data_IF_843586482391
#
_entry.id   IF_843586482391
#
_cell.length_a   1.000
_cell.length_b   1.000
_cell.length_c   1.000
_cell.angle_alpha   90.00
_cell.angle_beta   90.00
_cell.angle_gamma   90.00
#
_symmetry.space_group_name_H-M   'P 1'
#
loop_
_entity.id
_entity.type
_entity.pdbx_description
1 polymer ?
#
# COMPACT_ATOMS: atom_id res chain seq x y z
N UNK A 1 11.82 -15.11 -20.05
CA UNK A 1 11.91 -15.48 -18.64
C UNK A 1 10.22 -14.97 -18.61
N UNK A 2 9.11 -15.88 -18.31
CA UNK A 2 8.02 -15.26 -18.77
C UNK A 2 7.98 -15.16 -16.69
N UNK A 3 7.47 -13.66 -16.70
CA UNK A 3 6.97 -13.18 -15.02
C UNK A 3 5.16 -12.70 -15.28
N UNK A 4 4.72 -14.25 -14.99
CA UNK A 4 3.35 -13.97 -14.21
C UNK A 4 2.32 -12.53 -14.28
N UNK A 5 1.36 -13.09 -15.28
CA UNK A 5 0.10 -12.03 -15.59
C UNK A 5 -0.76 -12.31 -14.05
N UNK A 6 -0.10 -12.93 -13.36
CA UNK A 6 -1.13 -12.92 -12.18
C UNK A 6 -0.55 -11.70 -11.26
N UNK A 7 0.26 -11.15 -11.12
CA UNK A 7 1.10 -10.29 -10.48
C UNK A 7 0.16 -8.93 -10.33
N UNK A 8 -0.79 -8.57 -11.43
CA UNK A 8 -1.15 -7.06 -11.41
C UNK A 8 -2.92 -7.35 -10.96
N UNK A 9 -3.60 -8.54 -10.82
CA UNK A 9 -4.24 -8.96 -10.23
C UNK A 9 -4.21 -8.83 -8.89
N UNK A 10 -3.83 -9.85 -8.58
CA UNK A 10 -3.39 -9.91 -6.83
C UNK A 10 -3.18 -8.94 -6.43
N UNK A 11 -2.03 -7.84 -6.93
CA UNK A 11 -1.58 -6.42 -6.26
C UNK A 11 -2.94 -5.10 -6.51
N UNK A 12 -3.98 -5.18 -7.41
CA UNK A 12 -5.20 -4.71 -7.52
C UNK A 12 -5.90 -4.94 -6.06
N UNK A 13 -5.86 -6.43 -6.03
CA UNK A 13 -6.69 -6.90 -4.97
C UNK A 13 -6.23 -6.99 -3.67
N UNK A 14 -5.23 -6.85 -3.38
CA UNK A 14 -4.35 -6.28 -2.14
C UNK A 14 -4.58 -5.02 -2.06
N UNK A 15 -4.80 -4.22 -2.92
CA UNK A 15 -4.58 -2.96 -2.92
C UNK A 15 -6.24 -2.19 -2.54
N UNK A 16 -7.31 -3.26 -3.21
CA UNK A 16 -8.50 -3.13 -2.40
C UNK A 16 -8.70 -3.88 -1.26
N UNK A 17 -7.91 -4.29 -0.99
CA UNK A 17 -8.03 -4.61 0.58
C UNK A 17 -7.46 -3.79 1.72
N UNK A 18 -6.38 -3.12 1.29
CA UNK A 18 -5.81 -1.67 1.72
C UNK A 18 -7.42 -0.76 2.26
N UNK A 19 -8.10 -0.47 0.90
CA UNK A 19 -9.09 0.58 1.32
C UNK A 19 -10.18 0.01 1.70
N UNK A 20 -10.30 -1.30 2.34
CA UNK A 20 -11.22 -1.51 2.95
C UNK A 20 -10.95 -1.57 5.01
N UNK A 21 -9.66 -1.85 5.04
CA UNK A 21 -8.73 -1.33 6.62
C UNK A 21 -9.12 0.92 6.50
N UNK A 22 -8.55 1.52 5.51
CA UNK A 22 -8.33 2.52 5.38
C UNK A 22 -9.98 3.19 5.91
N UNK A 23 -11.24 2.49 5.54
CA UNK A 23 -12.35 2.58 6.06
C UNK A 23 -13.03 2.17 7.42
N UNK A 24 -12.44 1.39 8.16
CA UNK A 24 -11.97 0.74 9.58
C UNK A 24 -11.07 1.88 10.46
N UNK A 25 -10.71 2.74 9.51
CA UNK A 25 -9.86 3.49 10.41
C UNK A 25 -10.14 4.90 10.60
N UNK A 26 -11.33 5.47 9.76
CA UNK A 26 -12.06 6.57 10.14
C UNK A 26 -12.89 6.47 11.72
N UNK A 27 -12.17 7.49 12.81
CA UNK A 27 -12.89 7.51 13.93
C UNK A 27 -14.68 7.28 13.68
N UNK A 28 -15.24 6.68 13.54
CA UNK A 28 -16.61 6.66 13.74
C UNK A 28 -16.83 7.51 15.31
N UNK A 29 -17.57 8.37 15.41
CA UNK A 29 -17.64 9.57 16.41
C UNK A 29 -17.90 7.77 17.11
N UNK A 30 -18.04 7.35 18.39
CA UNK A 30 -18.24 6.19 19.29
C UNK A 30 -19.56 7.11 19.41
N UNK A 31 -20.61 6.24 19.28
CA UNK A 31 -22.15 6.90 19.86
C UNK A 31 -21.89 6.67 21.47
N UNK A 32 -21.54 7.46 22.19
CA UNK A 32 -21.60 6.69 23.57
C UNK A 32 -22.64 6.23 24.01
N UNK A 33 -22.64 4.83 25.00
CA UNK A 33 -23.15 4.21 25.43
C UNK A 33 -24.30 4.98 26.23
N UNK A 34 -25.70 5.72 24.92
CA UNK A 34 -26.80 6.25 25.71
C UNK A 34 -27.88 4.75 25.53
N UNK A 35 -27.29 4.32 27.06
CA UNK A 35 -28.47 3.73 27.24
C UNK A 35 -30.14 3.62 26.65
N UNK A 36 -29.63 2.54 25.67
CA UNK A 36 -30.99 1.71 25.07
C UNK A 36 -31.79 1.42 25.65
N UNK A 37 -32.70 2.55 26.48
CA UNK A 37 -33.85 2.23 27.26
C UNK A 37 -34.46 1.56 26.53
N UNK A 38 -34.67 0.13 26.74
CA UNK A 38 -35.55 -0.78 26.73
C UNK A 38 -37.17 -0.21 26.15
N UNK A 39 -37.28 0.81 25.76
CA UNK A 39 -38.22 1.22 24.94
C UNK A 39 -38.09 1.70 23.91
N UNK A 40 -38.14 0.67 22.97
CA UNK A 40 -39.26 0.36 22.22
C UNK A 40 -39.28 -0.96 21.43
N UNK A 41 -38.78 -2.27 22.12
CA UNK A 41 -39.21 -3.77 21.51
C UNK A 41 -40.18 -3.91 22.88
N UNK A 42 -41.76 -3.64 22.91
CA UNK A 42 -42.62 -4.34 23.16
C UNK A 42 -43.34 -5.11 22.06
N UNK A 43 -43.45 -6.30 22.07
CA UNK A 43 -44.12 -6.24 20.96
C UNK A 43 -46.07 -5.92 21.54
N UNK A 44 -46.34 -5.39 20.58
CA UNK A 44 -48.31 -4.52 20.86
C UNK A 44 -48.87 -6.18 21.83
N UNK A 45 -48.76 -6.49 22.40
CA UNK A 45 -49.90 -7.42 22.93
C UNK A 45 -51.21 -6.74 22.83
N UNK A 46 -51.91 -7.39 21.73
CA UNK A 46 -52.87 -7.47 21.87
C UNK A 46 -53.84 -6.18 22.00
N UNK A 47 -54.45 -5.84 20.81
CA UNK A 47 -55.59 -5.37 20.17
C UNK A 47 -56.09 -5.66 18.51
N UNK A 48 -56.66 -6.85 18.72
CA UNK A 48 -56.79 -7.68 17.49
C UNK A 48 -56.40 -7.19 16.10
N UNK A 49 -55.76 -8.68 15.93
CA UNK A 49 -55.07 -8.73 14.49
C UNK A 49 -53.98 -8.46 14.14
N UNK A 50 -52.57 -8.28 14.88
CA UNK A 50 -51.50 -8.02 14.27
C UNK A 50 -50.56 -9.34 13.78
N UNK A 51 -50.53 -9.22 12.40
CA UNK A 51 -49.60 -10.14 11.72
C UNK A 51 -48.41 -10.60 12.14
N UNK A 52 -47.42 -11.41 11.99
CA UNK A 52 -46.46 -11.67 12.36
C UNK A 52 -45.03 -10.77 11.00
N UNK A 53 -44.27 -10.01 11.52
CA UNK A 53 -43.53 -9.65 10.37
C UNK A 53 -43.11 -10.96 9.42
N UNK A 54 -42.92 -10.38 7.96
CA UNK A 54 -42.50 -11.07 7.34
C UNK A 54 -41.64 -10.67 6.62
N UNK A 55 -40.89 -11.26 5.67
CA UNK A 55 -39.54 -10.93 4.60
C UNK A 55 -40.56 -9.38 3.95
N UNK A 56 -41.57 -9.31 3.78
CA UNK A 56 -42.59 -8.18 2.81
C UNK A 56 -41.88 -7.18 4.15
N UNK A 57 -41.79 -7.45 4.73
CA UNK A 57 -42.16 -5.84 6.23
C UNK A 57 -40.24 -5.59 6.23
N UNK A 58 -39.83 -6.24 5.33
CA UNK A 58 -37.96 -5.78 5.80
C UNK A 58 -37.85 -4.38 5.18
N UNK A 59 -37.26 -3.83 5.98
CA UNK A 59 -36.59 -2.27 5.58
C UNK A 59 -35.77 -2.21 4.42
N UNK A 60 -35.96 -1.49 2.99
CA UNK A 60 -34.58 -1.01 1.92
C UNK A 60 -33.55 -1.62 2.20
N UNK A 61 -32.85 -0.97 3.35
CA UNK A 61 -31.30 -0.87 3.96
C UNK A 61 -31.05 -1.92 4.15
N UNK A 62 -31.98 -3.05 4.61
CA UNK A 62 -31.25 -4.28 5.35
C UNK A 62 -31.43 -5.34 3.94
N UNK A 63 -32.19 -4.93 2.79
CA UNK A 63 -32.29 -5.25 1.37
C UNK A 63 -31.18 -5.01 0.79
N UNK A 64 -30.81 -3.95 0.08
CA UNK A 64 -28.99 -3.36 0.03
C UNK A 64 -28.65 -4.39 0.84
N UNK A 65 -28.55 -4.07 2.04
CA UNK A 65 -27.15 -4.55 3.12
C UNK A 65 -27.08 -6.42 2.83
N UNK A 66 -28.46 -7.15 2.86
CA UNK A 66 -28.01 -8.15 1.89
C UNK A 66 -27.59 -8.64 0.80
N UNK A 67 -27.86 -7.48 -0.25
CA UNK A 67 -27.62 -7.85 -1.59
C UNK A 67 -26.13 -7.87 -1.59
N UNK A 68 -25.18 -6.87 -0.61
CA UNK A 68 -23.88 -6.88 -0.60
C UNK A 68 -23.13 -8.15 -0.86
N UNK A 69 -23.61 -9.20 0.30
CA UNK A 69 -23.13 -10.00 0.55
C UNK A 69 -23.19 -11.30 -0.66
N UNK A 70 -24.14 -11.37 -1.59
CA UNK A 70 -24.85 -12.53 -2.13
C UNK A 70 -23.92 -12.59 -3.76
N UNK A 71 -23.66 -13.62 -4.40
CA UNK A 71 -23.59 -13.26 -5.60
C UNK A 71 -24.21 -12.78 -6.81
N UNK A 72 -23.80 -13.02 -7.89
CA UNK A 72 -24.60 -12.62 -9.29
C UNK A 72 -26.17 -13.42 -9.18
N UNK A 73 -25.83 -14.79 -8.96
CA UNK A 73 -26.82 -15.50 -8.94
C UNK A 73 -27.60 -15.38 -7.93
N UNK A 74 -27.47 -15.28 -6.52
CA UNK A 74 -27.86 -15.38 -5.61
C UNK A 74 -29.03 -14.28 -5.45
N UNK A 75 -27.89 -13.10 -5.82
CA UNK A 75 -28.74 -11.50 -6.12
C UNK A 75 -29.93 -11.73 -7.11
N UNK A 76 -30.07 -12.37 -8.03
CA UNK A 76 -31.34 -12.56 -9.06
C UNK A 76 -32.01 -13.40 -8.57
N UNK A 77 -31.73 -14.19 -7.75
CA UNK A 77 -33.31 -15.10 -7.13
C UNK A 77 -33.19 -13.95 -6.31
N UNK A 78 -33.20 -13.24 -5.34
CA UNK A 78 -33.62 -12.60 -4.09
C UNK A 78 -34.03 -11.35 -5.33
N UNK A 79 -33.87 -10.50 -5.98
CA UNK A 79 -34.35 -9.96 -6.70
C UNK A 79 -35.99 -10.33 -7.92
N UNK A 80 -36.13 -11.89 -7.63
CA UNK A 80 -37.48 -12.56 -8.51
C UNK A 80 -38.60 -12.75 -7.08
N UNK A 81 -38.07 -12.47 -5.67
CA UNK A 81 -38.79 -12.73 -5.16
C UNK A 81 -39.95 -11.59 -4.84
N UNK A 82 -39.67 -10.19 -4.85
CA UNK A 82 -40.80 -9.91 -4.52
C UNK A 82 -40.61 -8.39 -5.72
N UNK A 83 -41.36 -7.60 -6.24
CA UNK A 83 -41.32 -6.05 -7.35
C UNK A 83 -40.68 -5.51 -6.66
N UNK A 84 -40.77 -5.19 -5.10
CA UNK A 84 -39.88 -4.31 -4.61
C UNK A 84 -38.57 -4.68 -4.18
N UNK A 85 -38.55 -5.85 -3.96
CA UNK A 85 -36.79 -6.25 -3.76
C UNK A 85 -36.23 -6.25 -5.06
N UNK A 86 -36.83 -6.34 -5.92
CA UNK A 86 -36.37 -6.09 -7.63
C UNK A 86 -35.42 -4.51 -8.26
N UNK A 87 -36.87 -3.62 -7.15
CA UNK A 87 -36.89 -2.39 -7.73
C UNK A 87 -35.66 -1.96 -6.51
N UNK A 88 -35.07 -2.11 -4.82
CA UNK A 88 -34.41 -1.94 -4.72
C UNK A 88 -33.22 -2.50 -4.76
N UNK A 89 -32.78 -3.67 -5.48
CA UNK A 89 -31.78 -4.06 -5.81
C UNK A 89 -31.01 -4.09 -7.30
N UNK A 90 -32.10 -3.14 -7.65
CA UNK A 90 -31.46 -3.28 -9.22
C UNK A 90 -30.28 -2.60 -10.03
N UNK A 91 -30.10 -1.39 -9.31
CA UNK A 91 -28.59 -0.99 -9.33
C UNK A 91 -27.36 -1.96 -8.75
N UNK A 92 -27.68 -2.73 -8.26
CA UNK A 92 -26.56 -3.49 -7.92
C UNK A 92 -26.62 -5.04 -8.60
N UNK A 93 -27.78 -5.21 -8.87
CA UNK A 93 -27.86 -6.14 -10.03
C UNK A 93 -26.98 -5.78 -11.32
N UNK A 94 -27.38 -4.06 -11.66
CA UNK A 94 -26.73 -3.51 -13.08
C UNK A 94 -24.98 -3.28 -12.72
N UNK A 95 -24.68 -3.46 -11.50
CA UNK A 95 -23.53 -2.95 -11.24
C UNK A 95 -22.43 -4.56 -11.55
N UNK A 96 -23.17 -5.39 -10.90
CA UNK A 96 -22.24 -6.29 -11.53
C UNK A 96 -22.66 -7.27 -12.48
N UNK A 97 -23.60 -7.02 -13.73
CA UNK A 97 -23.65 -7.00 -14.68
C UNK A 97 -22.51 -6.43 -15.42
N UNK A 98 -22.29 -5.64 -14.97
CA UNK A 98 -21.62 -4.48 -15.87
C UNK A 98 -20.08 -5.00 -15.83
N UNK A 99 -19.89 -4.88 -14.38
CA UNK A 99 -18.47 -5.75 -14.26
C UNK A 99 -18.13 -7.31 -15.11
N UNK A 100 -19.66 -7.98 -14.88
CA UNK A 100 -19.20 -9.19 -15.90
C UNK A 100 -18.66 -8.68 -17.46
N UNK A 101 -19.57 -8.10 -17.70
CA UNK A 101 -19.56 -7.07 -19.22
C UNK A 101 -18.25 -6.67 -19.59
N UNK A 102 -17.47 -5.96 -18.41
CA UNK A 102 -16.42 -5.41 -18.36
C UNK A 102 -15.05 -6.66 -18.78
N UNK A 103 -15.26 -7.57 -18.27
CA UNK A 103 -13.86 -8.72 -18.65
C UNK A 103 -14.65 -9.11 -20.01
N UNK A 104 -14.87 -9.03 -20.83
CA UNK A 104 -15.00 -8.94 -22.06
C UNK A 104 -14.76 -7.78 -23.56
N UNK A 105 -14.36 -6.93 -22.59
CA UNK A 105 -14.33 -5.62 -23.25
C UNK A 105 -12.79 -5.45 -23.71
N UNK A 106 -12.52 -5.68 -25.18
CA UNK A 106 -11.05 -5.41 -25.69
C UNK A 106 -10.35 -3.91 -26.69
N UNK A 107 -11.23 -3.18 -26.74
CA UNK A 107 -11.03 -2.06 -27.30
C UNK A 107 -11.12 -0.55 -26.30
N UNK A 108 -10.87 0.47 -26.66
CA UNK A 108 -11.17 1.91 -26.18
C UNK A 108 -12.84 2.47 -26.35
N UNK A 109 -12.58 1.96 -27.39
CA UNK A 109 -14.11 2.22 -27.63
C UNK A 109 -15.43 1.72 -26.80
N UNK A 110 -15.78 0.58 -26.62
CA UNK A 110 -16.28 -0.51 -25.79
C UNK A 110 -16.09 0.28 -24.35
N UNK A 111 -14.69 0.31 -23.56
CA UNK A 111 -14.58 0.73 -22.74
C UNK A 111 -15.14 2.32 -22.17
N UNK A 112 -15.58 2.99 -23.24
CA UNK A 112 -16.08 4.37 -23.17
C UNK A 112 -17.40 4.21 -23.57
N UNK A 113 -18.02 3.24 -24.11
CA UNK A 113 -19.35 2.67 -24.13
C UNK A 113 -19.64 2.50 -23.07
N UNK A 114 -19.28 1.39 -22.41
CA UNK A 114 -19.44 0.98 -21.18
C UNK A 114 -19.65 1.90 -20.04
N UNK A 115 -18.65 2.71 -20.01
CA UNK A 115 -18.62 3.97 -18.59
C UNK A 115 -19.92 4.60 -18.97
N UNK A 116 -20.28 5.32 -20.05
CA UNK A 116 -21.13 5.40 -20.20
C UNK A 116 -22.56 5.40 -20.07
N UNK A 117 -22.94 4.21 -20.30
CA UNK A 117 -24.22 2.61 -19.77
C UNK A 117 -24.06 2.93 -18.04
N UNK A 118 -23.72 2.50 -17.43
CA UNK A 118 -22.81 2.73 -16.12
C UNK A 118 -22.99 4.02 -15.35
N UNK A 119 -22.80 4.94 -15.97
CA UNK A 119 -22.91 6.49 -15.14
C UNK A 119 -24.73 6.83 -15.66
N UNK A 120 -25.00 6.60 -16.91
CA UNK A 120 -26.67 6.88 -17.22
C UNK A 120 -26.79 6.02 -16.24
N UNK A 121 -26.79 4.22 -16.18
CA UNK A 121 -28.00 3.39 -15.55
C UNK A 121 -27.70 3.57 -14.12
N UNK A 122 -26.55 3.74 -13.06
CA UNK A 122 -26.92 3.82 -12.03
C UNK A 122 -26.46 5.27 -11.23
N UNK A 123 -27.57 5.45 -11.12
CA UNK A 123 -27.86 6.89 -10.27
C UNK A 123 -28.18 7.42 -9.30
N UNK A 124 -28.72 6.56 -8.62
CA UNK A 124 -28.92 6.74 -7.38
C UNK A 124 -28.20 6.36 -6.08
N UNK A 125 -27.60 5.20 -6.61
CA UNK A 125 -25.34 4.54 -5.85
C UNK A 125 -24.70 4.86 -6.26
N UNK A 126 -24.19 5.58 -6.84
CA UNK A 126 -22.81 6.15 -7.49
C UNK A 126 -20.96 5.16 -7.13
N UNK A 127 -21.81 4.99 -6.02
CA UNK A 127 -20.90 4.08 -5.26
C UNK A 127 -20.34 2.64 -5.80
N UNK A 128 -21.71 1.98 -6.32
CA UNK A 128 -21.98 0.87 -6.84
C UNK A 128 -21.18 0.63 -8.70
N UNK A 129 -20.74 2.45 -8.79
CA UNK A 129 -20.03 2.27 -10.04
C UNK A 129 -18.95 2.11 -9.86
N UNK A 130 -17.94 1.69 -8.83
CA UNK A 130 -16.45 1.55 -8.19
C UNK A 130 -15.96 -0.01 -9.11
N UNK A 131 -17.32 -0.57 -9.15
CA UNK A 131 -16.65 -2.26 -8.83
C UNK A 131 -16.47 -2.58 -10.60
N UNK A 132 -17.70 -1.71 -11.29
CA UNK A 132 -17.36 -2.11 -12.45
C UNK A 132 -15.92 -1.30 -13.48
N UNK A 133 -15.67 -0.22 -12.78
CA UNK A 133 -14.51 0.43 -13.42
C UNK A 133 -13.26 -0.03 -13.00
N UNK A 134 -13.46 -0.40 -12.11
CA UNK A 134 -12.14 -1.44 -11.20
C UNK A 134 -11.94 -2.89 -12.13
N UNK A 135 -13.02 -3.54 -12.45
CA UNK A 135 -12.73 -4.59 -13.45
C UNK A 135 -12.25 -4.00 -14.77
N UNK A 136 -12.74 -2.89 -15.11
CA UNK A 136 -12.74 -2.31 -16.52
C UNK A 136 -10.82 -1.65 -16.48
N UNK A 137 -10.70 -1.17 -15.02
CA UNK A 137 -8.93 -1.15 -15.26
C UNK A 137 -8.41 -2.44 -15.00
N UNK A 138 -8.35 -3.78 -14.66
CA UNK A 138 -7.82 -4.65 -14.26
C UNK A 138 -7.99 -5.51 -16.06
N UNK A 139 -8.76 -5.47 -16.77
CA UNK A 139 -9.32 -6.09 -17.96
C UNK A 139 -8.23 -4.99 -18.75
N UNK A 140 -7.79 -3.62 -18.48
CA UNK A 140 -6.50 -2.88 -19.35
C UNK A 140 -5.29 -3.11 -19.02
N UNK A 141 -5.15 -3.91 -17.95
CA UNK A 141 -3.66 -4.10 -17.55
C UNK A 141 -3.05 -5.70 -18.21
N UNK A 142 -4.27 -6.68 -19.06
CA UNK A 142 -4.21 -7.91 -19.23
C UNK A 142 -3.18 -7.57 -21.02
N UNK A 143 -2.56 -8.73 -20.90
CA UNK A 143 -1.37 -8.82 -22.31
C UNK A 143 -2.19 -8.73 -23.69
N UNK A 144 -3.63 -9.01 -23.31
CA UNK A 144 -4.43 -9.59 -24.46
C UNK A 144 -5.39 -7.82 -24.54
N UNK A 145 -4.83 -7.13 -24.02
CA UNK A 145 -5.66 -5.63 -24.60
C UNK A 145 -4.42 -4.84 -25.55
N UNK A 146 -4.81 -4.10 -26.51
CA UNK A 146 -4.38 -3.85 -28.03
C UNK A 146 -3.83 -2.55 -27.37
N UNK A 147 -2.43 -2.35 -27.32
CA UNK A 147 -1.42 -1.44 -27.22
C UNK A 147 -2.25 0.09 -27.93
N UNK A 148 -2.69 0.10 -28.89
CA UNK A 148 -3.00 1.43 -29.75
C UNK A 148 -4.31 1.78 -28.72
N UNK A 149 -4.74 1.22 -28.07
CA UNK A 149 -6.21 1.59 -27.44
C UNK A 149 -6.38 1.54 -25.80
N UNK A 150 -4.82 1.24 -25.45
CA UNK A 150 -4.59 1.68 -24.17
C UNK A 150 -4.26 2.67 -23.35
N UNK A 151 -3.91 3.67 -23.69
CA UNK A 151 -3.81 4.80 -23.48
C UNK A 151 -5.13 5.49 -23.85
N UNK A 152 -5.88 5.56 -24.11
CA UNK A 152 -7.88 6.06 -24.56
C UNK A 152 -8.42 5.21 -23.58
N UNK A 153 -8.34 3.84 -23.41
CA UNK A 153 -8.83 3.17 -22.07
C UNK A 153 -8.79 3.23 -21.02
N UNK A 154 -7.27 3.91 -20.65
CA UNK A 154 -6.41 4.31 -19.43
C UNK A 154 -7.18 5.79 -18.92
N UNK A 155 -7.19 6.60 -20.26
CA UNK A 155 -7.51 8.19 -19.80
C UNK A 155 -9.13 7.98 -19.25
N UNK A 156 -9.94 7.22 -20.11
CA UNK A 156 -11.23 6.70 -20.11
C UNK A 156 -11.66 6.41 -18.49
N UNK A 157 -10.99 5.43 -18.15
CA UNK A 157 -11.27 5.02 -16.66
C UNK A 157 -10.75 5.38 -15.35
N UNK A 158 -9.59 6.25 -15.99
CA UNK A 158 -9.26 7.34 -14.68
C UNK A 158 -10.57 8.47 -14.69
N UNK A 159 -10.48 9.36 -15.99
CA UNK A 159 -11.56 10.29 -15.48
C UNK A 159 -12.91 10.05 -15.05
N UNK A 160 -13.52 8.40 -15.27
CA UNK A 160 -14.60 7.77 -14.26
C UNK A 160 -14.44 8.07 -13.35
N UNK A 161 -13.38 7.31 -12.44
CA UNK A 161 -13.11 7.21 -11.26
C UNK A 161 -12.60 8.17 -10.85
N UNK A 162 -12.01 9.83 -11.58
CA UNK A 162 -12.03 10.80 -10.91
C UNK A 162 -13.69 11.37 -10.59
N UNK A 163 -13.87 11.43 -11.58
CA UNK A 163 -16.05 12.16 -11.11
C UNK A 163 -16.74 11.11 -10.32
N UNK A 164 -16.04 9.95 -9.60
CA UNK A 164 -17.06 9.38 -8.68
C UNK A 164 -17.48 10.44 -7.43
N UNK A 165 -18.30 10.35 -7.13
CA UNK A 165 -18.97 10.66 -5.39
C UNK A 165 -17.69 10.12 -4.37
N UNK A 166 -18.29 10.67 -3.33
CA UNK A 166 -17.01 10.24 -2.30
C UNK A 166 -16.27 8.96 -1.80
N UNK A 167 -15.64 9.17 -2.03
CA UNK A 167 -14.38 7.93 -2.57
C UNK A 167 -13.54 7.89 -3.45
N UNK A 168 -14.31 8.36 -4.92
CA UNK A 168 -13.47 8.66 -6.27
C UNK A 168 -12.17 8.75 -6.17
N UNK A 169 -11.70 9.61 -5.19
CA UNK A 169 -10.09 10.14 -5.03
C UNK A 169 -9.47 8.89 -4.64
N UNK A 170 -9.90 7.25 -3.71
CA UNK A 170 -8.86 6.50 -3.43
C UNK A 170 -9.22 5.45 -4.27
N UNK A 171 -10.33 5.79 -5.61
CA UNK A 171 -9.89 4.81 -6.88
C UNK A 171 -8.96 5.47 -7.79
N UNK A 172 -8.99 6.46 -8.00
CA UNK A 172 -8.31 7.60 -8.98
C UNK A 172 -7.00 7.08 -8.79
N UNK A 173 -6.66 7.30 -7.42
CA UNK A 173 -5.17 7.08 -6.61
C UNK A 173 -4.60 5.33 -7.19
N UNK A 174 -6.01 4.48 -6.59
CA UNK A 174 -5.40 3.15 -7.26
C UNK A 174 -5.46 3.23 -8.39
N UNK A 175 -6.12 4.07 -9.53
CA UNK A 175 -5.55 4.05 -11.18
C UNK A 175 -4.25 4.59 -11.01
N UNK A 176 -3.62 5.79 -11.01
CA UNK A 176 -2.34 6.62 -11.05
C UNK A 176 -1.16 5.14 -10.68
N UNK A 177 -1.61 4.21 -9.54
CA UNK A 177 -0.81 3.60 -8.91
C UNK A 177 -0.18 2.48 -9.81
N UNK A 178 -1.36 2.22 -10.99
CA UNK A 178 -1.22 1.13 -12.04
C UNK A 178 -0.20 1.77 -13.52
N UNK A 179 0.21 2.61 -13.46
CA UNK A 179 0.96 3.26 -14.38
C UNK A 179 2.24 2.25 -14.47
N UNK A 180 2.47 1.98 -13.82
CA UNK A 180 3.91 1.31 -14.24
C UNK A 180 3.78 -0.49 -14.80
N UNK A 181 2.24 -0.95 -14.73
CA UNK A 181 2.00 -1.95 -15.25
C UNK A 181 1.43 -1.44 -17.10
N UNK A 182 1.24 -0.31 -17.45
CA UNK A 182 0.94 -0.14 -18.38
C UNK A 182 2.26 -0.73 -19.56
N UNK A 183 1.61 -0.11 -20.55
CA UNK A 183 2.75 -0.67 -21.71
C UNK A 183 4.07 0.46 -21.98
N UNK A 184 4.96 0.14 -22.19
CA UNK A 184 6.02 1.63 -22.01
C UNK A 184 6.02 2.42 -22.76
N UNK A 185 5.30 2.51 -23.74
CA UNK A 185 5.41 3.44 -24.88
C UNK A 185 3.67 4.83 -24.77
N UNK A 186 3.23 3.74 -23.49
CA UNK A 186 2.03 4.58 -23.08
C UNK A 186 1.99 5.25 -21.84
N UNK A 187 2.83 4.63 -21.01
CA UNK A 187 3.24 5.31 -19.71
C UNK A 187 3.39 6.71 -19.45
N UNK A 188 4.04 7.04 -19.70
CA UNK A 188 4.78 8.80 -20.01
C UNK A 188 3.09 9.80 -19.92
N UNK A 189 2.90 9.17 -21.27
CA UNK A 189 1.76 9.85 -22.03
C UNK A 189 0.67 10.40 -20.55
N UNK A 190 0.17 8.60 -20.31
CA UNK A 190 -0.73 8.55 -19.39
C UNK A 190 -0.41 9.05 -17.74
N UNK A 191 0.48 9.41 -17.21
CA UNK A 191 1.21 9.82 -16.39
C UNK A 191 1.07 11.65 -16.40
N UNK A 192 1.10 12.00 -18.02
CA UNK A 192 1.07 13.23 -17.98
C UNK A 192 -0.44 13.95 -18.22
N UNK A 193 -1.22 13.21 -18.81
CA UNK A 193 -2.59 13.29 -18.74
C UNK A 193 -3.14 13.34 -17.42
N UNK A 194 -2.86 12.17 -16.01
CA UNK A 194 -3.32 12.56 -14.65
C UNK A 194 -2.23 13.92 -13.97
N UNK A 195 -1.42 14.04 -14.45
CA UNK A 195 -0.59 15.33 -13.79
C UNK A 195 -1.58 16.72 -14.13
N UNK A 196 -1.51 16.93 -15.76
CA UNK A 196 -2.48 17.93 -16.03
C UNK A 196 -4.04 17.99 -15.81
N UNK A 197 -4.78 16.56 -15.39
CA UNK A 197 -5.97 16.51 -15.04
C UNK A 197 -6.01 16.87 -13.64
N UNK A 198 -5.09 16.24 -12.61
CA UNK A 198 -5.05 16.60 -11.64
C UNK A 198 -4.41 18.08 -11.09
N UNK A 199 -3.04 18.41 -11.73
CA UNK A 199 -2.66 19.37 -11.19
C UNK A 199 -2.76 20.82 -11.46
N UNK A 200 -3.61 21.30 -12.72
CA UNK A 200 -3.95 22.18 -13.26
C UNK A 200 -5.78 22.31 -13.18
N UNK A 201 -6.60 21.39 -12.84
CA UNK A 201 -8.13 21.43 -11.93
C UNK A 201 -9.04 21.26 -11.11
N UNK A 202 -7.54 21.17 -9.91
CA UNK A 202 -8.39 21.48 -8.19
C UNK A 202 -7.45 21.94 -7.52
N UNK A 203 -8.33 22.69 -7.01
CA UNK A 203 -8.36 23.88 -5.53
C UNK A 203 -7.72 22.84 -4.20
N UNK A 204 -7.53 21.90 -4.76
CA UNK A 204 -7.03 20.38 -3.11
C UNK A 204 -5.89 19.48 -4.60
N UNK A 205 -5.17 20.03 -4.76
CA UNK A 205 -4.04 19.16 -5.64
C UNK A 205 -3.13 18.42 -4.91
N UNK A 206 -3.40 18.71 -3.49
CA UNK A 206 -2.65 18.27 -2.34
C UNK A 206 -2.90 16.37 -2.21
N UNK A 207 -4.05 16.20 -2.42
CA UNK A 207 -3.94 14.59 -2.66
C UNK A 207 -3.73 13.78 -3.28
N UNK A 208 -3.61 13.91 -4.48
CA UNK A 208 -2.79 13.41 -6.06
C UNK A 208 -1.47 13.05 -6.15
N UNK A 209 -0.71 14.11 -5.59
CA UNK A 209 0.35 14.58 -5.32
C UNK A 209 1.53 13.68 -4.92
N UNK A 210 1.38 12.67 -3.76
CA UNK A 210 1.84 11.22 -3.49
C UNK A 210 2.07 10.36 -4.55
N UNK A 211 0.55 10.05 -5.07
CA UNK A 211 0.33 9.03 -6.13
C UNK A 211 1.52 9.14 -6.99
N UNK A 212 1.43 10.63 -7.45
CA UNK A 212 1.86 11.25 -8.91
C UNK A 212 3.66 10.28 -8.68
N UNK A 213 4.09 11.16 -7.30
CA UNK A 213 5.70 10.86 -7.10
C UNK A 213 5.32 9.41 -6.98
N UNK A 214 4.85 8.85 -6.93
CA UNK A 214 5.35 7.32 -6.42
C UNK A 214 5.99 6.60 -8.53
N UNK A 215 4.76 6.99 -8.79
CA UNK A 215 5.33 6.96 -10.74
C UNK A 215 6.13 8.13 -11.28
N UNK A 216 6.99 8.50 -10.94
CA UNK A 216 7.99 9.22 -11.32
C UNK A 216 8.98 8.37 -12.22
N UNK A 217 9.03 7.49 -11.78
CA UNK A 217 10.23 6.40 -12.72
C UNK A 217 9.59 5.98 -14.04
N UNK A 218 8.12 6.28 -14.24
CA UNK A 218 8.06 6.10 -15.68
C UNK A 218 7.97 7.18 -16.80
N UNK A 219 8.26 7.82 -16.33
CA UNK A 219 8.86 8.90 -17.05
C UNK A 219 10.60 8.89 -17.61
N UNK A 220 10.44 9.41 -18.77
CA UNK A 220 11.81 10.00 -19.52
C UNK A 220 12.86 11.06 -18.67
N UNK A 221 13.90 11.14 -18.67
CA UNK A 221 14.61 11.14 -17.72
C UNK A 221 14.36 12.95 -17.49
N UNK A 222 14.33 13.67 -18.98
CA UNK A 222 13.92 14.95 -18.94
C UNK A 222 12.62 15.91 -17.91
N UNK A 223 11.64 14.87 -18.54
CA UNK A 223 10.17 15.15 -17.81
C UNK A 223 10.58 14.52 -16.41
N UNK A 224 11.37 13.48 -15.46
CA UNK A 224 11.58 13.07 -14.31
C UNK A 224 12.14 14.49 -13.86
N UNK A 225 13.11 14.87 -14.19
CA UNK A 225 13.85 16.05 -13.34
C UNK A 225 12.73 16.95 -13.24
N UNK A 226 11.88 17.31 -14.70
CA UNK A 226 10.91 18.94 -14.52
C UNK A 226 10.06 18.57 -13.62
N UNK A 227 8.86 17.23 -13.43
CA UNK A 227 8.16 16.95 -12.45
C UNK A 227 8.53 16.86 -11.22
N UNK A 228 9.67 16.14 -10.68
CA UNK A 228 10.57 16.21 -9.74
C UNK A 228 10.72 17.94 -8.87
N UNK A 229 10.89 18.25 -9.47
CA UNK A 229 11.45 19.99 -9.08
C UNK A 229 9.95 20.96 -8.73
N UNK A 230 9.11 20.49 -9.32
CA UNK A 230 7.54 21.35 -9.36
C UNK A 230 7.14 20.85 -7.92
N UNK A 231 7.06 19.08 -7.99
CA UNK A 231 6.76 17.87 -6.91
C UNK A 231 7.60 19.06 -5.98
N UNK A 232 8.72 19.03 -5.60
CA UNK A 232 9.40 19.77 -4.75
C UNK A 232 9.21 20.89 -4.22
N UNK A 233 8.76 21.94 -5.54
CA UNK A 233 8.58 23.30 -5.16
C UNK A 233 6.93 23.42 -4.56
N UNK A 234 6.35 22.68 -4.47
CA UNK A 234 5.60 22.43 -4.03
C UNK A 234 5.33 21.76 -2.40
N UNK A 235 5.90 21.23 -1.88
CA UNK A 235 6.66 20.46 -0.74
C UNK A 235 5.63 21.81 0.71
N UNK A 236 5.98 23.17 0.83
CA UNK A 236 6.11 24.19 1.56
C UNK A 236 4.21 24.26 1.69
N UNK A 237 3.58 24.36 0.27
CA UNK A 237 1.92 24.61 0.58
C UNK A 237 1.21 23.32 1.51
N UNK A 238 1.61 22.26 1.95
CA UNK A 238 1.19 21.10 2.31
C UNK A 238 0.92 21.15 3.24
N UNK A 239 -0.18 20.48 4.03
CA UNK A 239 -0.36 20.40 5.51
C UNK A 239 0.52 19.35 5.75
N UNK A 240 0.67 19.26 6.93
CA UNK A 240 1.98 18.21 7.63
C UNK A 240 1.93 17.06 7.19
N UNK A 241 1.15 16.29 7.19
CA UNK A 241 0.74 15.03 7.04
C UNK A 241 0.97 15.09 5.65
N UNK A 242 0.33 15.38 4.17
CA UNK A 242 0.92 14.71 3.05
C UNK A 242 2.42 15.64 2.82
N UNK A 243 2.67 16.60 3.89
CA UNK A 243 4.02 17.03 3.48
C UNK A 243 4.93 16.01 3.95
N UNK A 244 4.60 15.58 5.07
CA UNK A 244 5.68 14.06 5.31
C UNK A 244 5.71 12.86 4.35
N UNK A 245 4.79 12.55 3.82
CA UNK A 245 4.01 11.84 2.68
C UNK A 245 4.80 11.56 1.63
N UNK A 246 4.72 13.31 0.87
CA UNK A 246 5.45 13.22 -0.47
C UNK A 246 6.97 13.39 -0.15
N UNK A 247 7.43 13.89 0.87
CA UNK A 247 8.70 13.85 1.27
C UNK A 247 9.55 12.51 1.35
N UNK A 248 8.62 11.53 2.08
CA UNK A 248 8.86 10.11 1.82
C UNK A 248 8.93 9.82 0.48
N UNK A 249 7.95 9.67 0.01
CA UNK A 249 7.75 9.52 -1.57
C UNK A 249 8.86 9.87 -2.55
N UNK A 250 9.09 11.14 -2.57
CA UNK A 250 10.14 11.66 -3.53
C UNK A 250 11.38 11.13 -2.89
N UNK A 251 11.65 10.93 -1.52
CA UNK A 251 13.19 10.14 -1.50
C UNK A 251 13.02 8.90 -2.06
N UNK A 252 12.13 8.33 -1.96
CA UNK A 252 12.11 6.92 -2.61
C UNK A 252 12.58 6.92 -3.94
N UNK A 253 12.06 7.95 -4.83
CA UNK A 253 12.48 7.84 -6.06
C UNK A 253 13.65 8.04 -6.75
N UNK A 254 14.45 8.93 -5.75
CA UNK A 254 16.08 8.90 -5.67
C UNK A 254 16.89 8.08 -6.66
N UNK A 255 16.79 6.59 -6.10
CA UNK A 255 17.50 5.79 -6.44
C UNK A 255 16.72 5.11 -8.25
N UNK A 256 15.65 5.64 -8.10
CA UNK A 256 14.80 5.57 -9.38
C UNK A 256 15.75 6.22 -10.64
N UNK A 257 15.46 7.55 -10.17
CA UNK A 257 16.45 8.71 -10.69
C UNK A 257 17.92 7.81 -11.48
N UNK A 258 18.48 7.76 -10.08
CA UNK A 258 20.03 7.31 -10.37
C UNK A 258 19.96 5.92 -11.48
N UNK A 259 19.76 5.07 -11.16
CA UNK A 259 19.80 3.94 -11.66
C UNK A 259 19.21 3.21 -12.70
N UNK A 260 17.64 3.99 -12.72
CA UNK A 260 16.70 3.11 -13.93
C UNK A 260 17.40 4.50 -15.12
N UNK A 261 17.73 5.02 -15.17
CA UNK A 261 18.39 5.72 -16.66
C UNK A 261 20.13 4.98 -16.52
N UNK A 262 20.55 4.14 -16.06
CA UNK A 262 21.99 3.91 -16.15
C UNK A 262 22.63 5.52 -16.35
N UNK A 263 22.27 6.30 -15.82
CA UNK A 263 23.39 7.03 -16.02
C UNK A 263 24.01 7.50 -14.49
N UNK A 264 25.11 7.48 -14.23
CA UNK A 264 26.16 7.31 -13.31
C UNK A 264 26.94 8.48 -13.30
N UNK A 265 26.87 9.49 -14.22
CA UNK A 265 27.20 10.55 -14.31
C UNK A 265 27.96 11.94 -13.28
N UNK A 266 28.59 12.55 -12.92
CA UNK A 266 28.82 13.68 -12.07
C UNK A 266 27.37 14.72 -11.95
N UNK A 267 26.89 14.74 -13.40
CA UNK A 267 25.90 15.56 -13.30
C UNK A 267 24.37 15.12 -12.36
N UNK A 268 24.28 13.94 -12.44
CA UNK A 268 23.00 12.85 -12.03
C UNK A 268 23.20 12.93 -10.98
N UNK A 269 24.37 12.40 -10.03
CA UNK A 269 24.88 12.55 -8.80
C UNK A 269 24.72 13.66 -8.09
N UNK A 270 24.85 14.92 -8.66
CA UNK A 270 24.74 15.96 -8.48
C UNK A 270 23.83 16.52 -7.83
N UNK A 271 23.06 16.03 -9.05
CA UNK A 271 21.28 16.90 -8.70
C UNK A 271 20.46 15.77 -7.80
N UNK A 272 20.61 14.75 -7.34
CA UNK A 272 20.48 13.89 -6.63
C UNK A 272 20.76 14.50 -5.28
N UNK A 273 21.89 14.82 -5.56
CA UNK A 273 22.62 15.17 -3.89
C UNK A 273 21.72 16.98 -3.22
N UNK A 274 21.42 17.44 -4.52
CA UNK A 274 20.74 18.93 -4.06
C UNK A 274 19.30 18.54 -3.68
N UNK A 275 18.46 17.44 -4.43
CA UNK A 275 17.33 16.86 -3.90
C UNK A 275 17.43 16.06 -2.98
N UNK A 276 18.43 15.54 -2.37
CA UNK A 276 18.31 14.80 -0.92
C UNK A 276 18.35 15.43 0.01
N UNK A 277 19.51 16.79 -0.08
CA UNK A 277 19.68 18.08 0.97
C UNK A 277 17.96 18.73 0.91
N UNK A 278 17.66 19.38 0.01
CA UNK A 278 16.28 19.88 -0.14
C UNK A 278 15.09 19.01 0.86
N UNK A 279 14.72 17.79 0.48
CA UNK A 279 13.98 16.96 1.29
C UNK A 279 14.20 17.07 2.44
N UNK A 280 15.82 16.55 2.85
CA UNK A 280 16.03 16.96 4.42
C UNK A 280 15.86 17.80 5.08
N UNK A 281 16.09 18.98 4.41
CA UNK A 281 15.89 20.46 4.66
C UNK A 281 14.86 20.67 5.53
N UNK A 282 13.48 19.87 3.98
CA UNK A 282 11.96 19.85 4.23
C UNK A 282 11.91 19.30 5.21
N UNK A 283 12.22 18.20 5.51
CA UNK A 283 11.67 17.00 6.60
C UNK A 283 12.38 17.49 8.05
N UNK A 284 12.97 18.60 8.20
CA UNK A 284 13.06 19.65 9.63
C UNK A 284 12.43 20.34 9.75
N UNK A 285 11.57 20.61 8.89
CA UNK A 285 9.88 22.02 9.25
C UNK A 285 9.28 21.01 9.56
N UNK A 286 9.02 19.37 9.61
CA UNK A 286 7.90 18.65 10.07
C UNK A 286 8.15 18.72 11.88
N UNK A 287 7.11 18.78 12.54
CA UNK A 287 6.87 18.10 14.10
C UNK A 287 7.72 17.30 13.98
N UNK A 288 8.43 16.47 15.01
CA UNK A 288 9.78 15.51 15.64
C UNK A 288 8.61 14.09 15.25
N UNK A 289 7.40 13.94 15.66
CA UNK A 289 6.60 13.60 15.58
C UNK A 289 6.37 12.11 14.17
N UNK A 290 6.21 13.26 13.30
CA UNK A 290 5.82 13.17 11.87
C UNK A 290 7.01 12.97 11.22
N UNK A 291 8.07 12.83 11.92
CA UNK A 291 9.67 12.87 10.97
C UNK A 291 10.04 11.17 10.23
N UNK A 292 9.87 10.64 11.30
CA UNK A 292 9.86 9.05 11.17
C UNK A 292 9.88 8.60 9.85
N UNK A 293 9.07 8.14 9.02
CA UNK A 293 8.75 7.71 7.94
C UNK A 293 9.81 8.67 6.70
N UNK A 294 9.53 9.77 6.91
CA UNK A 294 10.66 10.70 6.20
C UNK A 294 11.74 10.28 6.39
N UNK A 295 12.37 9.92 7.59
CA UNK A 295 13.40 9.90 7.81
C UNK A 295 14.18 8.88 7.25
N UNK A 296 13.18 7.80 7.45
CA UNK A 296 13.31 6.08 6.96
C UNK A 296 13.36 6.08 5.37
N UNK A 297 12.89 6.99 4.87
CA UNK A 297 12.51 6.81 3.45
C UNK A 297 14.28 7.96 2.95
N UNK A 298 14.62 8.75 3.68
CA UNK A 298 15.61 9.35 2.96
C UNK A 298 16.98 8.33 3.55
N UNK A 299 16.87 7.65 4.31
CA UNK A 299 18.03 6.37 4.52
C UNK A 299 18.00 5.65 3.35
N UNK A 300 16.83 5.48 2.91
CA UNK A 300 16.74 4.40 1.37
C UNK A 300 17.35 4.89 0.47
N UNK A 301 17.15 6.27 0.61
CA UNK A 301 17.49 6.79 -0.71
C UNK A 301 19.82 7.22 -0.76
N UNK A 302 20.10 7.26 0.38
CA UNK A 302 21.54 6.98 0.38
C UNK A 302 22.14 6.63 -0.21
N UNK A 303 22.25 5.37 -0.95
CA UNK A 303 23.32 5.01 -1.88
C UNK A 303 22.90 5.59 -3.56
N UNK A 304 22.01 6.49 -3.52
CA UNK A 304 21.90 7.11 -4.74
C UNK A 304 23.10 8.17 -4.89
N UNK A 305 23.37 9.12 -3.92
CA UNK A 305 23.95 10.01 -3.86
C UNK A 305 25.85 9.58 -4.06
N UNK A 306 26.16 8.29 -4.35
CA UNK A 306 27.56 8.34 -4.68
C UNK A 306 28.59 8.10 -3.26
N UNK A 307 28.79 7.39 -3.36
CA UNK A 307 29.87 6.36 -2.13
C UNK A 307 30.13 7.77 -0.87
N UNK A 308 31.14 8.44 -1.29
CA UNK A 308 31.42 9.21 -0.40
C UNK A 308 30.39 10.28 -0.18
N UNK A 309 29.82 10.74 -0.66
CA UNK A 309 28.28 11.78 0.02
C UNK A 309 27.33 10.75 0.78
N UNK A 310 27.16 9.31 0.31
CA UNK A 310 26.60 8.52 0.98
C UNK A 310 26.94 8.37 2.69
N UNK A 311 28.05 8.65 2.72
CA UNK A 311 28.56 7.98 4.50
C UNK A 311 28.62 9.53 4.85
N UNK A 312 28.79 10.65 4.89
CA UNK A 312 28.51 12.42 5.11
C UNK A 312 27.36 12.04 5.69
N UNK A 313 25.98 12.06 4.55
CA UNK A 313 25.10 12.18 4.63
C UNK A 313 24.36 11.33 5.78
N UNK A 314 24.87 10.28 5.78
CA UNK A 314 24.62 9.20 7.18
C UNK A 314 24.52 9.41 7.94
N UNK A 315 25.70 10.28 8.71
CA UNK A 315 26.14 10.58 9.41
C UNK A 315 24.83 11.58 10.55
N UNK A 316 24.48 12.76 9.25
CA UNK A 316 23.85 13.84 9.27
C UNK A 316 22.06 13.26 9.65
N UNK A 317 21.84 12.23 8.88
CA UNK A 317 20.47 11.33 8.86
C UNK A 317 20.17 10.53 10.10
N UNK A 318 21.44 9.61 10.83
CA UNK A 318 21.59 9.08 12.14
C UNK A 318 21.40 10.05 13.43
N UNK A 319 21.95 10.97 13.06
CA UNK A 319 21.91 11.91 14.37
C UNK A 319 20.19 12.64 14.76
N UNK A 320 19.98 12.97 13.51
CA UNK A 320 18.09 13.52 13.36
C UNK A 320 17.25 12.07 14.07
N UNK A 321 17.43 10.93 13.15
CA UNK A 321 17.08 9.41 13.75
C UNK A 321 17.16 9.28 14.68
N UNK A 322 18.14 9.48 15.54
CA UNK A 322 18.08 9.76 16.92
C UNK A 322 17.55 10.09 18.12
N UNK A 323 17.10 11.65 17.34
CA UNK A 323 16.32 12.78 18.28
C UNK A 323 15.12 12.87 18.45
N UNK A 324 14.34 11.43 17.57
CA UNK A 324 12.65 12.03 17.69
C UNK A 324 12.51 11.20 18.27
N UNK A 325 11.60 11.59 19.02
CA UNK A 325 10.52 11.27 20.19
C UNK A 325 9.85 9.41 19.55
N UNK A 326 9.33 8.86 20.49
CA UNK A 326 8.84 7.28 19.77
C UNK A 326 7.56 7.59 19.35
N UNK A 327 6.32 6.91 18.47
CA UNK A 327 7.28 6.21 17.53
C UNK A 327 8.06 6.38 16.52
N UNK A 328 8.24 7.86 16.06
CA UNK A 328 8.85 8.48 15.06
C UNK A 328 10.02 7.70 14.51
N UNK A 329 11.36 7.53 15.58
CA UNK A 329 12.83 7.13 15.90
C UNK A 329 12.82 5.41 15.62
N UNK A 330 11.89 4.65 15.76
CA UNK A 330 11.60 3.08 15.39
C UNK A 330 11.56 3.41 14.13
N UNK A 331 10.48 4.38 13.41
CA UNK A 331 10.64 3.92 11.90
C UNK A 331 11.72 4.51 10.91
N UNK A 332 12.26 5.57 11.53
CA UNK A 332 13.79 6.08 11.43
C UNK A 332 15.06 5.05 11.34
N UNK A 333 14.88 4.49 12.49
CA UNK A 333 15.86 3.31 12.20
C UNK A 333 15.73 2.25 11.18
N UNK A 334 14.27 1.53 11.02
CA UNK A 334 14.14 0.39 10.22
C UNK A 334 14.84 1.61 9.11
N UNK A 335 14.49 2.30 8.69
CA UNK A 335 15.39 2.81 7.54
C UNK A 335 17.31 2.85 7.76
N UNK A 336 17.66 3.11 8.58
CA UNK A 336 19.20 3.31 9.01
C UNK A 336 19.88 1.62 8.68
N UNK A 337 18.76 0.47 9.24
CA UNK A 337 19.08 -0.56 8.57
C UNK A 337 19.14 -1.01 7.50
N UNK A 338 17.95 -0.57 6.48
CA UNK A 338 17.79 -0.47 5.10
C UNK A 338 18.92 -0.07 4.11
N UNK A 339 19.99 0.99 5.22
CA UNK A 339 21.07 1.93 4.44
C UNK A 339 22.06 0.90 4.56
N UNK A 340 22.43 0.36 5.49
CA UNK A 340 23.68 -0.58 6.16
C UNK A 340 24.35 -1.47 4.77
N UNK A 341 23.85 -1.90 3.43
CA UNK A 341 24.60 -2.15 2.69
C UNK A 341 25.07 -1.36 1.56
N UNK A 342 25.19 -0.04 1.95
CA UNK A 342 25.78 1.16 1.38
C UNK A 342 27.47 1.12 1.55
N UNK A 343 27.53 0.61 2.45
CA UNK A 343 28.90 1.25 3.36
C UNK A 343 29.74 -0.10 2.75
N UNK A 344 30.90 0.18 2.67
CA UNK A 344 32.47 -1.06 2.69
C UNK A 344 31.99 -2.30 3.58
N UNK A 345 32.40 -3.51 2.77
CA UNK A 345 32.16 -4.72 3.49
C UNK A 345 33.24 -4.56 4.86
N UNK A 346 33.83 -3.73 5.40
CA UNK A 346 35.15 -3.47 6.49
C UNK A 346 34.31 -2.91 7.71
N UNK A 347 32.84 -2.00 7.10
CA UNK A 347 32.61 -1.15 8.09
C UNK A 347 30.98 -1.61 8.32
N UNK A 348 30.44 -2.34 7.43
CA UNK A 348 29.25 -3.19 7.54
C UNK A 348 29.06 -3.63 9.12
N UNK A 349 29.93 -4.47 9.76
CA UNK A 349 29.66 -5.11 11.02
C UNK A 349 29.65 -4.10 12.53
N UNK A 350 30.92 -3.06 11.94
CA UNK A 350 30.36 -1.97 12.99
C UNK A 350 29.35 -1.28 13.04
N UNK A 351 29.18 -1.03 12.29
CA UNK A 351 27.54 -0.38 11.72
C UNK A 351 26.36 -1.15 12.54
N UNK A 352 26.47 -2.37 11.97
CA UNK A 352 25.23 -3.37 12.31
C UNK A 352 25.44 -3.45 13.89
N UNK A 353 26.43 -3.27 14.32
CA UNK A 353 26.44 -3.81 15.79
C UNK A 353 25.89 -2.25 16.62
N UNK A 354 26.37 -0.95 16.04
CA UNK A 354 26.42 0.03 16.77
C UNK A 354 24.67 0.21 16.37
N UNK A 355 23.63 -0.49 15.52
CA UNK A 355 22.42 -0.04 15.47
C UNK A 355 21.80 -1.51 16.39
N UNK A 356 22.32 -2.49 16.49
CA UNK A 356 21.74 -3.54 17.47
C UNK A 356 22.07 -2.51 19.10
N UNK A 357 23.08 -2.11 19.11
CA UNK A 357 22.69 -1.93 20.66
C UNK A 357 21.46 -0.61 21.09
N UNK A 358 21.21 -0.46 20.09
CA UNK A 358 19.70 0.80 20.56
C UNK A 358 18.75 -0.04 20.43
N UNK A 359 18.44 -1.55 19.60
CA UNK A 359 17.52 -2.64 19.45
C UNK A 359 17.28 -2.86 21.05
N UNK A 360 18.33 -3.68 21.61
CA UNK A 360 18.63 -3.63 22.82
C UNK A 360 18.01 -2.99 24.04
N UNK A 361 18.19 -1.43 23.82
CA UNK A 361 17.37 -0.38 24.52
C UNK A 361 15.91 0.14 24.69
N UNK A 362 15.22 -0.64 23.64
CA UNK A 362 13.71 -0.69 23.13
C UNK A 362 12.87 -1.30 23.74
N UNK A 363 11.39 -0.84 23.89
CA UNK A 363 10.86 -1.92 24.56
C UNK A 363 9.71 -2.58 22.96
N UNK A 364 9.97 -3.58 23.11
CA UNK A 364 9.30 -4.62 22.46
C UNK A 364 7.70 -3.97 21.63
N UNK A 365 7.41 -3.15 20.44
CA UNK A 365 6.75 -2.82 20.13
C UNK A 365 7.11 -3.22 18.40
N UNK A 366 8.37 -3.19 18.13
CA UNK A 366 8.66 -3.85 16.94
C UNK A 366 9.40 -4.68 16.65
N UNK A 367 9.37 -6.06 17.40
CA UNK A 367 10.53 -6.62 16.76
C UNK A 367 10.52 -7.31 15.55
N UNK A 368 9.21 -7.66 15.04
CA UNK A 368 8.88 -8.12 13.73
C UNK A 368 9.59 -7.58 12.29
N UNK A 369 8.82 -5.86 12.78
CA UNK A 369 9.53 -4.89 11.62
C UNK A 369 11.02 -5.20 11.57
N UNK A 370 11.53 -5.05 12.41
CA UNK A 370 12.66 -5.34 12.76
C UNK A 370 13.57 -6.74 12.13
N UNK A 371 13.15 -7.50 12.63
CA UNK A 371 13.44 -8.93 12.07
C UNK A 371 13.03 -9.54 10.16
N UNK A 372 12.03 -8.62 10.13
CA UNK A 372 11.51 -8.28 8.55
C UNK A 372 13.17 -7.75 7.96
N UNK A 373 13.47 -6.40 8.13
CA UNK A 373 13.90 -5.28 7.78
C UNK A 373 15.36 -5.89 7.74
N UNK A 374 15.63 -6.55 9.02
CA UNK A 374 17.38 -7.02 9.50
C UNK A 374 17.63 -8.12 7.65
N UNK A 375 16.32 -9.03 7.66
CA UNK A 375 16.37 -10.19 6.61
C UNK A 375 16.40 -9.49 5.21
N UNK A 376 15.78 -8.47 4.83
CA UNK A 376 15.40 -7.67 3.45
C UNK A 376 16.83 -6.81 3.18
N UNK A 377 17.51 -7.42 4.31
CA UNK A 377 19.08 -6.40 3.70
C UNK A 377 19.88 -7.53 3.54
N UNK A 378 19.62 -9.03 4.27
CA UNK A 378 20.86 -10.05 4.15
C UNK A 378 21.75 -10.61 2.48
N UNK A 379 20.58 -10.49 1.52
CA UNK A 379 20.86 -10.23 0.28
C UNK A 379 22.53 -9.39 -0.17
N UNK A 380 22.05 -8.21 0.35
CA UNK A 380 22.80 -6.91 -0.03
C UNK A 380 23.91 -7.08 1.06
N UNK A 381 23.96 -7.57 1.73
CA UNK A 381 25.11 -7.59 3.16
C UNK A 381 26.52 -8.31 2.46
N UNK A 382 27.68 -8.01 3.48
CA UNK A 382 28.73 -8.51 2.60
C UNK A 382 28.58 -9.86 3.63
N UNK A 383 29.51 -11.00 2.87
CA UNK A 383 29.16 -11.99 3.56
C UNK A 383 29.83 -12.53 4.66
N UNK A 384 30.38 -11.53 5.41
CA UNK A 384 30.65 -11.59 6.93
C UNK A 384 30.31 -11.07 7.69
N UNK A 385 29.05 -10.24 7.55
CA UNK A 385 27.31 -9.73 8.05
C UNK A 385 26.81 -10.44 7.90
N UNK A 386 26.15 -10.94 6.68
CA UNK A 386 24.70 -11.26 6.28
C UNK A 386 24.53 -12.78 7.41
N UNK A 387 25.31 -13.28 8.54
CA UNK A 387 25.22 -14.58 9.67
C UNK A 387 25.23 -13.42 10.74
N UNK A 388 25.57 -12.49 10.95
CA UNK A 388 25.29 -11.71 12.24
C UNK A 388 24.04 -11.17 12.41
N UNK A 389 23.61 -10.68 10.76
CA UNK A 389 22.00 -9.53 10.50
C UNK A 389 21.19 -10.72 10.62
N UNK A 390 21.13 -11.77 9.89
CA UNK A 390 19.86 -12.63 10.13
C UNK A 390 19.94 -13.38 10.90
N UNK A 391 21.16 -13.96 12.41
CA UNK A 391 21.04 -14.31 13.59
C UNK A 391 20.12 -13.41 14.09
N UNK A 392 20.51 -12.41 14.33
CA UNK A 392 19.57 -10.87 14.85
C UNK A 392 18.40 -11.05 14.52
N UNK A 393 18.20 -11.13 13.40
CA UNK A 393 16.95 -11.12 13.20
C UNK A 393 16.16 -12.14 13.45
N UNK A 394 16.17 -13.35 13.63
CA UNK A 394 15.90 -14.45 14.05
C UNK A 394 15.71 -14.43 15.60
N UNK A 395 16.17 -13.52 16.51
CA UNK A 395 16.34 -13.62 17.65
C UNK A 395 15.62 -12.52 18.14
N UNK A 396 14.76 -11.77 17.36
CA UNK A 396 14.07 -10.66 17.07
C UNK A 396 12.62 -11.45 17.06
N UNK A 397 12.51 -12.68 16.44
CA UNK A 397 10.89 -13.16 16.45
C UNK A 397 10.74 -14.11 17.72
N UNK A 398 9.30 -13.28 17.87
CA UNK A 398 8.79 -14.00 19.01
C UNK A 398 8.99 -15.67 18.98
N UNK A 399 9.10 -16.31 19.88
CA UNK A 399 8.79 -18.01 19.99
C UNK A 399 7.36 -17.86 19.94
N UNK A 400 6.44 -18.89 19.13
CA UNK A 400 5.33 -19.66 18.97
C UNK A 400 4.68 -18.22 18.23
N UNK A 401 5.53 -17.95 17.02
CA UNK A 401 4.65 -16.74 15.97
C UNK A 401 3.82 -17.09 14.95
N UNK A 402 2.60 -17.17 15.62
CA UNK A 402 1.61 -16.85 15.00
C UNK A 402 1.03 -15.89 13.70
N UNK A 403 0.44 -15.70 12.57
CA UNK A 403 0.42 -14.59 12.08
C UNK A 403 1.48 -14.15 11.02
N UNK A 404 1.59 -12.31 11.34
CA UNK A 404 2.51 -12.01 10.27
C UNK A 404 4.12 -12.39 10.62
N UNK A 405 4.43 -12.86 11.99
CA UNK A 405 5.46 -13.40 11.84
C UNK A 405 5.82 -14.97 11.26
N UNK A 406 4.85 -15.87 11.28
CA UNK A 406 5.09 -16.66 9.75
C UNK A 406 5.41 -16.48 8.62
N UNK A 407 5.15 -15.21 8.20
CA UNK A 407 5.66 -14.91 6.79
C UNK A 407 7.24 -14.59 6.96
N UNK A 408 7.19 -13.89 7.98
CA UNK A 408 8.69 -13.56 8.17
C UNK A 408 9.96 -14.47 8.43
N UNK A 409 9.43 -15.71 9.12
CA UNK A 409 9.90 -16.99 9.66
C UNK A 409 10.28 -17.49 8.00
N UNK A 410 9.33 -17.92 7.20
CA UNK A 410 9.55 -18.23 5.50
C UNK A 410 9.98 -17.79 4.79
N UNK A 411 10.30 -15.88 5.29
CA UNK A 411 11.20 -15.50 4.47
C UNK A 411 12.65 -15.15 5.28
N UNK A 412 13.36 -16.34 6.62
CA UNK A 412 14.07 -15.97 7.33
C UNK A 412 15.00 -17.48 6.74
N UNK A 413 13.64 -18.53 6.09
CA UNK A 413 14.27 -19.76 5.94
C UNK A 413 14.46 -19.69 4.12
N UNK A 414 13.93 -18.65 3.52
CA UNK A 414 14.55 -18.41 2.44
C UNK A 414 15.78 -17.87 2.06
N UNK A 415 16.33 -17.01 3.49
CA UNK A 415 17.11 -16.19 3.39
C UNK A 415 18.47 -16.82 3.80
N UNK A 416 18.46 -18.22 4.39
CA UNK A 416 19.36 -19.17 4.80
C UNK A 416 20.45 -19.46 3.63
N UNK A 417 19.90 -19.45 2.18
CA UNK A 417 20.60 -19.60 0.68
C UNK A 417 21.80 -18.83 0.47
N UNK A 418 21.19 -17.54 1.18
CA UNK A 418 22.77 -16.63 1.20
C UNK A 418 23.66 -16.80 2.35
N UNK A 419 23.45 -17.19 3.42
CA UNK A 419 24.41 -18.25 4.40
C UNK A 419 25.69 -19.00 3.63
N UNK A 420 26.96 -18.75 4.46
CA UNK A 420 27.96 -19.63 3.84
C UNK A 420 27.31 -21.06 4.06
N UNK A 421 27.78 -21.94 3.86
CA UNK A 421 28.07 -23.79 3.88
C UNK A 421 27.89 -24.34 5.85
N UNK A 422 28.49 -23.74 6.08
CA UNK A 422 28.78 -24.02 7.65
C UNK A 422 28.22 -23.44 8.74
N UNK A 423 26.98 -22.44 7.91
CA UNK A 423 25.98 -21.38 8.88
C UNK A 423 25.06 -22.08 8.70
N UNK A 424 24.49 -22.49 7.25
CA UNK A 424 23.08 -23.25 7.23
C UNK A 424 22.38 -23.75 8.07
N UNK A 425 23.55 -24.84 8.44
CA UNK A 425 22.57 -25.91 9.53
C UNK A 425 22.27 -24.96 11.05
N UNK A 426 23.41 -24.34 11.35
CA UNK A 426 22.94 -23.84 12.72
C UNK A 426 21.82 -22.78 12.56
N UNK A 427 21.72 -22.18 11.52
CA UNK A 427 20.26 -21.22 10.92
C UNK A 427 19.02 -22.35 10.71
N UNK A 428 19.59 -23.58 10.12
CA UNK A 428 18.10 -24.38 10.04
C UNK A 428 17.72 -24.93 11.72
N UNK A 429 18.98 -25.13 12.72
CA UNK A 429 18.15 -25.44 13.99
C UNK A 429 17.86 -24.85 14.82
N UNK A 430 18.56 -22.96 14.34
CA UNK A 430 17.90 -22.03 15.20
C UNK A 430 16.22 -21.86 14.92
N UNK A 431 16.15 -21.76 13.43
CA UNK A 431 14.70 -21.39 13.14
C UNK A 431 13.40 -22.74 13.42
N UNK A 432 14.28 -23.78 13.78
CA UNK A 432 13.67 -24.96 14.01
C UNK A 432 13.54 -25.36 15.54
N UNK A 433 13.96 -24.35 16.73
CA UNK A 433 13.58 -24.53 17.84
C UNK A 433 12.87 -23.04 18.09
N UNK A 434 12.78 -21.74 17.17
CA UNK A 434 11.70 -21.11 17.14
C UNK A 434 9.64 -21.99 16.81
N UNK A 435 9.80 -22.73 15.69
CA UNK A 435 8.99 -23.44 15.09
C UNK A 435 8.64 -24.84 16.62
N UNK A 436 9.35 -25.08 17.37
CA UNK A 436 8.95 -26.28 17.92
C UNK A 436 8.55 -26.07 19.20
N UNK A 437 8.67 -24.82 19.70
CA UNK A 437 8.19 -24.41 20.41
C UNK A 437 6.56 -24.20 20.90
N UNK A 438 6.18 -24.03 19.50
CA UNK A 438 4.33 -24.36 19.32
C UNK A 438 4.14 -25.70 19.46
N UNK A 439 4.72 -27.19 19.42
CA UNK A 439 4.64 -28.31 20.31
C UNK A 439 3.94 -28.31 21.13
N UNK A 440 5.08 -28.02 21.91
CA UNK A 440 5.12 -28.16 23.26
C UNK A 440 4.55 -27.32 24.05
N UNK A 441 3.85 -25.68 23.52
CA UNK A 441 3.02 -25.48 24.20
C UNK A 441 1.49 -25.65 24.51
N UNK A 442 1.41 -26.37 23.59
CA UNK A 442 -0.32 -27.42 23.26
C UNK A 442 -0.13 -28.48 23.81
N UNK A 443 1.28 -29.60 24.43
CA UNK A 443 0.78 -30.39 25.33
C UNK A 443 1.03 -30.00 26.63
N UNK A 444 1.28 -28.37 26.97
CA UNK A 444 1.32 -28.69 28.33
C UNK A 444 0.44 -27.74 29.05
N UNK A 445 -0.64 -27.33 27.88
CA UNK A 445 -1.79 -26.61 28.20
C UNK A 445 -3.41 -27.48 28.31
N UNK A 446 -2.78 -28.34 27.38
CA UNK A 446 -3.64 -29.97 27.64
C UNK A 446 -3.57 -31.02 29.25
N UNK A 447 -2.34 -30.86 29.58
CA UNK A 447 -2.37 -31.34 31.04
C UNK A 447 -2.60 -30.08 32.09
N UNK A 448 -3.20 -28.92 32.44
CA UNK A 448 -3.34 -28.47 33.70
C UNK A 448 -5.15 -28.51 33.48
N UNK A 449 -6.24 -29.35 32.90
CA UNK A 449 -7.63 -29.67 33.19
C UNK A 449 -7.88 -31.03 32.99
N UNK A 450 -6.70 -31.49 34.12
CA UNK A 450 -7.16 -32.99 34.82
C UNK A 450 -7.00 -33.24 35.74
#
# INVERSE_FOLDING_TARGET
MDTDANVPVAALEAALSVTREERQHQPMPEPRPALLAHRYLQPRAGAAGTRAAGYCDLPDELIVQIGRYLDTRDLCHLSMVERHTHAVLREQLLSKRYAHHAKTVVDAAGVRALLAQIEHDIVEQPGLRIFPILTLLTQLLRNNFPERDQAAAFESVFTAAAQLPAGGYAISRTVINTLKYLNPSVRANAYEFCYAQVWQRHSISSRYGVALASQLHVLPRERFIQRYDELVAWIPQLDTTERAALISTLAIQLPAFVYGFNVRDAATLHQATQWYRTLRHALLSLPPSDQGKATAALCVALPALGRQTSIAEYGQIRQIAMSLPQPAMAEAWLGLLRALPMFPAELQPAQLYSLYAMIERWPSQYPIDAAQTLLETVPALHVDTRAAAWHKAVMLLPPNASGPASNVIQHALNQIAFLRADERSAARAAIARIIDADDHAEMTLGQQDR
#
